data_IF_138689679093
#
_entry.id   IF_138689679093
#
_cell.length_a   1.000
_cell.length_b   1.000
_cell.length_c   1.000
_cell.angle_alpha   90.00
_cell.angle_beta   90.00
_cell.angle_gamma   90.00
#
_symmetry.space_group_name_H-M   'P 1'
#
loop_
_entity.id
_entity.type
_entity.pdbx_description
1 polymer ?
#
# COMPACT_ATOMS: atom_id res chain seq x y z
N UNK A 1 8.79 -2.48 24.96
CA UNK A 1 7.65 -1.68 23.99
C UNK A 1 8.00 -1.51 22.89
N UNK A 2 9.11 -1.84 22.26
CA UNK A 2 9.49 -2.23 21.07
C UNK A 2 8.73 -3.61 20.69
N UNK A 3 9.19 -4.56 21.43
CA UNK A 3 8.39 -6.03 21.29
C UNK A 3 7.22 -5.84 21.38
N UNK A 4 6.49 -5.33 22.04
CA UNK A 4 4.79 -4.79 22.24
C UNK A 4 4.62 -4.17 20.98
N UNK A 5 4.87 -3.74 20.06
CA UNK A 5 4.74 -2.93 19.30
C UNK A 5 4.88 -3.98 18.32
N UNK A 6 5.84 -4.61 17.76
CA UNK A 6 6.20 -5.45 16.69
C UNK A 6 4.95 -6.88 17.08
N UNK A 7 4.92 -7.10 18.16
CA UNK A 7 3.89 -8.33 18.30
C UNK A 7 2.33 -7.76 17.60
N UNK A 8 2.16 -6.61 17.77
CA UNK A 8 1.07 -5.83 17.63
C UNK A 8 0.77 -6.07 16.15
N UNK A 9 1.70 -5.44 15.37
CA UNK A 9 2.32 -5.23 14.13
C UNK A 9 2.19 -6.12 13.31
N UNK A 10 2.25 -7.98 13.98
CA UNK A 10 2.33 -9.49 13.37
C UNK A 10 0.85 -9.56 13.47
N UNK A 11 0.11 -9.54 14.29
CA UNK A 11 -1.07 -9.34 14.69
C UNK A 11 -1.97 -8.77 14.61
N UNK A 12 -1.38 -8.02 13.10
CA UNK A 12 -2.83 -6.68 12.53
C UNK A 12 -1.56 -6.45 11.17
N UNK A 13 -1.99 -7.23 10.07
CA UNK A 13 -1.01 -7.03 9.17
C UNK A 13 -1.41 -5.67 8.59
N UNK A 14 -2.48 -5.77 8.52
CA UNK A 14 -3.35 -4.54 7.24
C UNK A 14 -2.49 -2.83 8.57
N UNK A 15 -2.54 -2.88 9.74
CA UNK A 15 -2.18 -2.17 10.31
C UNK A 15 -0.41 -2.14 10.22
N UNK A 16 0.04 -2.90 9.75
CA UNK A 16 1.39 -3.17 9.73
C UNK A 16 1.65 -2.42 8.64
N UNK A 17 0.99 -3.16 7.47
CA UNK A 17 1.28 -2.76 6.47
C UNK A 17 0.99 -0.54 6.08
N UNK A 18 -0.39 -0.21 7.04
CA UNK A 18 -0.61 1.21 7.07
C UNK A 18 0.68 1.70 7.20
N UNK A 19 1.40 1.45 8.22
CA UNK A 19 2.55 1.92 9.24
C UNK A 19 3.64 1.72 8.05
N UNK A 20 3.71 0.84 7.37
CA UNK A 20 5.01 0.90 6.15
C UNK A 20 4.44 1.95 5.50
N UNK A 21 3.71 1.66 4.46
CA UNK A 21 3.50 2.75 3.61
C UNK A 21 3.54 4.29 3.58
N UNK A 22 3.58 4.86 5.40
CA UNK A 22 3.60 6.13 5.39
C UNK A 22 5.17 6.36 5.00
N UNK A 23 6.30 6.08 5.78
CA UNK A 23 8.06 6.19 4.96
C UNK A 23 8.11 5.84 3.72
N UNK A 24 7.81 4.66 2.98
CA UNK A 24 7.75 4.42 1.77
C UNK A 24 7.01 5.50 0.41
N UNK A 25 5.85 5.70 1.18
CA UNK A 25 5.11 7.01 0.24
C UNK A 25 5.86 8.17 -0.05
N UNK A 26 6.33 8.71 1.74
CA UNK A 26 7.50 9.44 2.25
C UNK A 26 8.86 9.41 1.21
N UNK A 27 9.47 8.40 1.14
CA UNK A 27 10.62 8.56 0.73
C UNK A 27 10.71 8.45 -0.88
N UNK A 28 9.52 7.62 -1.77
CA UNK A 28 9.15 7.63 -2.90
C UNK A 28 9.00 9.67 -3.36
N UNK A 29 8.26 9.84 -3.00
CA UNK A 29 7.78 11.58 -3.59
C UNK A 29 9.17 12.07 -3.08
N UNK A 30 9.91 12.47 -2.33
CA UNK A 30 10.79 13.00 -1.83
C UNK A 30 11.94 12.71 -3.39
N UNK A 31 12.26 11.56 -3.59
CA UNK A 31 13.18 10.97 -4.58
C UNK A 31 12.68 11.26 -5.80
N UNK A 32 11.11 11.68 -6.26
CA UNK A 32 10.64 12.10 -7.32
C UNK A 32 10.35 13.38 -7.76
N UNK A 33 10.75 14.44 -6.36
CA UNK A 33 11.05 15.33 -6.07
C UNK A 33 11.78 16.36 -6.53
N UNK A 34 13.01 15.16 -6.19
CA UNK A 34 14.44 15.74 -6.20
C UNK A 34 14.76 15.43 -7.86
N UNK A 35 14.31 14.60 -8.56
CA UNK A 35 14.52 13.80 -9.90
C UNK A 35 13.55 15.07 -10.78
N UNK A 36 12.99 16.04 -10.02
CA UNK A 36 11.56 16.75 -10.98
C UNK A 36 11.02 16.45 -11.69
N UNK A 37 10.50 15.14 -11.01
CA UNK A 37 8.95 14.45 -12.03
C UNK A 37 7.61 14.68 -11.89
N UNK A 38 6.52 14.03 -13.08
CA UNK A 38 5.65 15.24 -13.10
C UNK A 38 4.83 14.48 -12.04
N UNK A 39 4.05 15.46 -11.09
CA UNK A 39 3.46 14.56 -10.20
C UNK A 39 3.73 13.59 -9.09
N UNK A 40 5.05 14.11 -8.64
CA UNK A 40 5.34 13.03 -7.58
C UNK A 40 5.24 12.28 -6.38
N UNK A 41 4.12 13.23 -5.76
CA UNK A 41 3.19 12.61 -4.99
C UNK A 41 2.30 11.48 -5.39
N UNK A 42 1.52 11.71 -6.61
CA UNK A 42 0.74 10.63 -6.94
C UNK A 42 1.19 9.82 -7.15
N UNK A 43 2.48 9.84 -7.98
CA UNK A 43 3.59 8.99 -8.56
C UNK A 43 3.75 7.90 -7.19
N UNK A 44 4.35 8.33 -5.97
CA UNK A 44 4.71 7.64 -5.09
C UNK A 44 3.40 6.85 -4.84
N UNK A 45 2.15 7.47 -4.49
CA UNK A 45 1.32 6.94 -3.76
C UNK A 45 1.04 5.50 -4.91
N UNK A 46 0.56 6.01 -6.14
CA UNK A 46 0.21 4.55 -7.25
C UNK A 46 1.66 3.57 -6.96
N UNK A 47 2.90 4.22 -6.88
CA UNK A 47 3.65 2.77 -6.82
C UNK A 47 3.92 1.95 -5.44
N UNK A 48 3.34 3.21 -4.50
CA UNK A 48 2.92 2.41 -2.87
C UNK A 48 1.92 1.17 -3.07
N UNK A 49 0.54 1.83 -3.20
CA UNK A 49 -0.30 1.15 -3.80
C UNK A 49 -0.50 -0.22 -4.58
N UNK A 50 0.51 -0.35 -5.75
CA UNK A 50 0.49 -1.16 -6.59
C UNK A 50 1.71 -2.08 -5.92
N UNK A 51 2.56 -1.77 -5.11
CA UNK A 51 3.56 -2.30 -4.21
C UNK A 51 2.55 -3.62 -3.44
N UNK A 52 1.67 -2.68 -2.43
CA UNK A 52 1.22 -4.35 -1.50
C UNK A 52 -0.14 -4.63 -2.56
N UNK A 53 -0.51 -4.39 -3.73
CA UNK A 53 -1.02 -5.09 -4.54
C UNK A 53 -0.70 -6.25 -5.18
N UNK A 54 0.78 -6.00 -5.81
CA UNK A 54 1.19 -7.27 -5.84
C UNK A 54 2.75 -8.18 -4.57
N UNK A 55 2.58 -7.34 -3.78
CA UNK A 55 3.26 -8.03 -2.91
C UNK A 55 2.23 -9.19 -2.03
N UNK A 56 1.01 -8.99 -1.73
CA UNK A 56 0.29 -10.07 -1.29
C UNK A 56 -0.31 -11.14 -2.55
N UNK A 57 -0.19 -10.29 -3.26
CA UNK A 57 -0.55 -11.88 -4.71
C UNK A 57 -0.66 -13.36 -4.52
N UNK A 58 0.38 -13.94 -3.68
CA UNK A 58 1.04 -15.16 -3.68
C UNK A 58 -0.03 -15.43 -2.07
N UNK A 59 -0.27 -14.46 -1.63
CA UNK A 59 -0.44 -14.84 -0.19
C UNK A 59 -2.00 -15.35 -0.71
N UNK A 60 -2.77 -14.55 -1.30
CA UNK A 60 -4.13 -14.29 -1.66
C UNK A 60 -4.88 -15.59 -2.51
N UNK A 61 -3.67 -16.01 -3.43
CA UNK A 61 -3.71 -17.11 -4.26
C UNK A 61 -3.84 -18.43 -3.52
N UNK A 62 -2.90 -18.36 -1.94
CA UNK A 62 -2.74 -19.61 -1.29
C UNK A 62 -4.41 -19.56 -0.48
N UNK A 63 -4.54 -18.42 -0.25
CA UNK A 63 -6.23 -18.15 0.34
C UNK A 63 -7.51 -18.89 -0.28
N UNK A 64 -7.13 -18.29 -1.41
CA UNK A 64 -8.22 -18.93 -2.68
C UNK A 64 -8.40 -19.99 -3.02
N UNK A 65 -7.14 -21.02 -3.07
CA UNK A 65 -7.03 -22.21 -3.28
C UNK A 65 -7.41 -23.24 -1.76
N UNK A 66 -7.44 -22.17 -0.87
CA UNK A 66 -8.29 -22.82 0.22
C UNK A 66 -9.56 -23.34 0.65
N UNK A 67 -10.49 -21.83 0.12
CA UNK A 67 -11.43 -21.91 0.02
C UNK A 67 -12.08 -22.63 -1.05
N UNK A 68 -11.52 -23.64 -2.07
CA UNK A 68 -11.88 -24.91 -2.39
C UNK A 68 -11.76 -24.60 -4.30
N UNK A 69 -10.92 -23.43 -4.95
CA UNK A 69 -10.85 -22.90 -5.74
C UNK A 69 -9.72 -23.70 -6.46
N UNK A 70 -10.12 -24.01 -7.72
CA UNK A 70 -9.07 -24.71 -9.01
C UNK A 70 -7.54 -23.47 -8.89
N UNK A 71 -6.57 -23.80 -9.12
CA UNK A 71 -5.47 -23.06 -9.23
C UNK A 71 -5.60 -21.98 -10.30
N UNK A 72 -5.63 -22.32 -11.63
CA UNK A 72 -6.33 -20.90 -12.38
C UNK A 72 -7.25 -19.95 -12.05
N UNK A 73 -8.29 -20.36 -11.60
CA UNK A 73 -9.00 -19.40 -10.62
C UNK A 73 -8.35 -18.81 -9.46
N UNK A 74 -7.92 -19.45 -8.46
CA UNK A 74 -7.26 -18.81 -7.62
C UNK A 74 -6.33 -18.07 -7.88
N UNK A 75 -5.46 -17.99 -9.14
CA UNK A 75 -4.32 -17.00 -9.86
C UNK A 75 -4.78 -16.22 -10.59
N UNK A 76 -6.22 -16.02 -11.23
CA UNK A 76 -6.80 -14.73 -12.21
C UNK A 76 -7.87 -13.84 -10.59
N UNK A 77 -8.29 -15.21 -9.77
CA UNK A 77 -8.77 -14.46 -8.80
C UNK A 77 -7.66 -13.69 -7.88
N UNK A 78 -6.86 -13.92 -7.84
CA UNK A 78 -5.26 -12.55 -7.02
C UNK A 78 -5.36 -11.45 -7.63
N UNK A 79 -4.94 -11.67 -9.33
CA UNK A 79 -4.62 -10.85 -10.04
C UNK A 79 -5.88 -9.62 -10.32
N UNK A 80 -6.88 -10.66 -10.54
CA UNK A 80 -8.04 -9.62 -11.08
C UNK A 80 -9.33 -8.96 -9.60
N UNK A 81 -8.99 -9.38 -8.19
CA UNK A 81 -9.91 -8.69 -7.32
C UNK A 81 -11.04 -9.50 -7.30
N UNK A 82 -11.02 -11.12 -7.63
CA UNK A 82 -12.09 -11.66 -7.68
C UNK A 82 -11.78 -13.16 -6.55
N UNK A 83 -12.85 -13.26 -5.35
CA UNK A 83 -12.90 -14.00 -4.20
C UNK A 83 -12.16 -13.58 -3.56
N UNK A 84 -11.67 -12.36 -3.34
CA UNK A 84 -10.78 -11.74 -1.54
C UNK A 84 -11.65 -12.09 -0.91
N UNK A 85 -11.56 -12.42 0.26
CA UNK A 85 -11.45 -12.10 1.49
C UNK A 85 -11.55 -10.93 1.97
N UNK A 86 -12.49 -10.53 2.81
CA UNK A 86 -12.36 -9.19 3.58
C UNK A 86 -11.15 -8.88 4.40
N UNK A 87 -10.27 -9.92 4.98
CA UNK A 87 -8.72 -9.65 5.45
C UNK A 87 -7.83 -9.04 4.52
N UNK A 88 -8.45 -10.01 3.55
CA UNK A 88 -7.39 -9.81 1.90
C UNK A 88 -7.45 -8.36 1.70
N UNK A 89 -8.93 -7.97 1.55
CA UNK A 89 -9.04 -6.13 1.19
C UNK A 89 -8.56 -5.89 1.71
N UNK A 90 -8.28 -5.65 3.50
CA UNK A 90 -7.81 -4.63 4.11
C UNK A 90 -6.60 -5.06 4.01
N UNK A 91 -5.49 -5.56 3.46
CA UNK A 91 -4.34 -5.94 3.55
C UNK A 91 -3.76 -5.02 2.65
N UNK A 92 -4.18 -4.91 1.38
CA UNK A 92 -4.63 -4.29 0.21
C UNK A 92 -5.02 -2.90 0.40
N UNK A 93 -6.40 -2.23 1.11
CA UNK A 93 -6.49 -0.99 0.98
C UNK A 93 -6.19 -0.03 2.16
N UNK A 94 -6.11 -0.85 3.53
CA UNK A 94 -5.26 -0.50 4.55
C UNK A 94 -3.35 0.81 3.91
N UNK A 95 -3.16 0.19 3.32
CA UNK A 95 -1.75 0.86 2.53
C UNK A 95 -2.04 1.84 1.92
N UNK A 96 -2.87 1.42 0.89
CA UNK A 96 -3.25 2.34 -0.38
C UNK A 96 -4.30 3.43 0.10
N UNK A 97 -4.92 3.55 1.15
CA UNK A 97 -5.21 4.39 1.62
C UNK A 97 -4.64 5.56 2.43
N UNK A 98 -3.50 5.11 3.19
CA UNK A 98 -2.66 5.75 3.89
C UNK A 98 -1.53 6.69 2.67
N UNK A 99 -0.89 5.41 1.96
CA UNK A 99 -0.28 6.20 0.55
C UNK A 99 -1.10 7.85 0.20
N UNK A 100 -2.41 7.61 -0.09
CA UNK A 100 -2.87 8.34 -0.92
C UNK A 100 -3.05 9.93 0.17
N UNK A 101 -3.28 9.34 0.99
CA UNK A 101 -3.18 10.11 2.30
C UNK A 101 -2.05 11.32 2.48
N UNK A 102 -1.09 9.90 2.42
CA UNK A 102 0.32 10.99 3.03
C UNK A 102 0.48 11.84 1.34
N UNK A 103 0.72 11.22 0.05
CA UNK A 103 0.81 11.77 -0.72
C UNK A 103 -0.20 13.55 -0.91
N UNK A 104 -1.42 13.24 -0.42
CA UNK A 104 -2.24 14.71 -0.53
C UNK A 104 -1.50 15.46 0.70
N UNK A 105 -1.49 14.91 1.60
CA UNK A 105 -0.61 16.12 2.85
C UNK A 105 0.90 16.82 2.06
N UNK A 106 1.56 15.46 1.62
CA UNK A 106 3.00 16.03 1.17
C UNK A 106 2.39 17.53 -0.55
N UNK A 107 1.67 17.06 -1.05
CA UNK A 107 1.20 18.01 -2.07
C UNK A 107 0.79 19.42 -1.40
N UNK A 108 -0.47 19.20 -0.35
CA UNK A 108 -0.30 20.52 0.28
C UNK A 108 0.56 21.03 0.90
N UNK A 109 1.18 20.21 1.43
CA UNK A 109 2.32 21.20 2.30
C UNK A 109 3.76 21.67 1.08
N UNK A 110 3.71 21.48 0.01
CA UNK A 110 4.54 21.98 -0.97
C UNK A 110 3.55 22.42 -2.02
N UNK A 111 2.46 22.80 -2.17
CA UNK A 111 1.73 24.21 -2.85
C UNK A 111 2.05 25.07 -1.82
N UNK A 112 1.57 25.08 -0.66
CA UNK A 112 1.81 26.14 0.14
C UNK A 112 3.35 26.92 0.05
N UNK A 113 4.46 26.22 0.27
CA UNK A 113 5.71 26.33 0.00
C UNK A 113 6.25 26.96 -1.27
N UNK A 114 5.40 27.02 -2.21
CA UNK A 114 5.42 27.38 -3.62
C UNK A 114 4.63 29.02 -3.21
N UNK A 115 3.41 28.87 -2.87
CA UNK A 115 2.53 30.43 -2.66
C UNK A 115 3.28 31.52 -2.08
N UNK A 116 4.55 30.87 -0.80
CA UNK A 116 5.06 31.76 0.02
C UNK A 116 6.67 32.34 -0.59
N UNK A 117 6.82 32.44 -1.74
CA UNK A 117 7.63 32.56 -2.81
C UNK A 117 7.35 33.29 -4.10
#
# INVERSE_FOLDING_TARGET
>A
MLDTLLGFMIANPATSHALTALPETAGIAAAMIGLRAPRPEATAALVVSTYYFGREAGQREHDIKHAGWDAVQAHLGAEFLYGWSLPNLQQWLAPTCTAWAIAAVLFLMRSRLTQTR
#
